data_IF_018459834937
#
_entry.id   IF_018459834937
#
_cell.length_a   1.000
_cell.length_b   1.000
_cell.length_c   1.000
_cell.angle_alpha   90.00
_cell.angle_beta   90.00
_cell.angle_gamma   90.00
#
_symmetry.space_group_name_H-M   'P 1'
#
loop_
_entity.id
_entity.type
_entity.pdbx_description
1 polymer ?
#
# COMPACT_ATOMS: atom_id res chain seq x y z
N UNK A 1 -38.19 -52.58 -62.03
CA UNK A 1 -37.18 -52.40 -61.17
C UNK A 1 -36.27 -51.37 -61.10
N UNK A 2 -36.02 -50.22 -60.31
CA UNK A 2 -35.04 -49.34 -60.69
C UNK A 2 -33.89 -49.85 -59.85
N UNK A 3 -32.96 -49.47 -59.92
CA UNK A 3 -31.96 -49.74 -59.53
C UNK A 3 -30.99 -48.51 -58.73
N UNK A 4 -31.26 -47.67 -58.28
CA UNK A 4 -30.42 -46.63 -57.29
C UNK A 4 -28.97 -47.14 -56.54
N UNK A 5 -27.88 -46.46 -57.56
CA UNK A 5 -26.26 -47.04 -57.58
C UNK A 5 -25.82 -45.34 -56.61
N UNK A 6 -25.71 -45.81 -55.43
CA UNK A 6 -25.35 -44.89 -54.32
C UNK A 6 -23.63 -44.24 -54.84
N UNK A 7 -23.51 -43.28 -55.31
CA UNK A 7 -22.23 -42.48 -55.58
C UNK A 7 -21.88 -41.80 -53.90
N UNK A 8 -20.47 -42.83 -53.63
CA UNK A 8 -19.84 -42.48 -52.35
C UNK A 8 -18.58 -41.33 -52.82
N UNK A 9 -18.59 -39.99 -52.31
CA UNK A 9 -17.51 -39.38 -52.81
C UNK A 9 -16.19 -39.26 -51.70
N UNK A 10 -15.41 -39.16 -52.07
CA UNK A 10 -14.01 -39.19 -50.99
C UNK A 10 -14.41 -37.44 -49.98
N UNK A 11 -14.42 -37.73 -48.82
CA UNK A 11 -13.59 -36.58 -47.78
C UNK A 11 -12.67 -36.41 -47.52
N UNK A 12 -11.92 -35.35 -48.15
CA UNK A 12 -10.65 -35.00 -48.29
C UNK A 12 -10.73 -34.76 -46.63
N UNK A 13 -10.54 -34.69 -45.39
CA UNK A 13 -10.42 -33.99 -44.47
C UNK A 13 -8.86 -32.89 -44.81
N UNK A 14 -8.46 -32.21 -44.55
CA UNK A 14 -7.17 -30.87 -44.77
C UNK A 14 -6.96 -30.91 -43.42
N UNK A 15 -6.33 -31.56 -42.84
CA UNK A 15 -6.09 -30.83 -41.20
C UNK A 15 -4.72 -29.87 -41.48
N UNK A 16 -4.87 -28.92 -42.05
CA UNK A 16 -4.06 -27.84 -41.49
C UNK A 16 -4.01 -27.21 -40.40
N UNK A 17 -2.60 -27.88 -39.54
CA UNK A 17 -2.77 -27.79 -37.99
C UNK A 17 -1.78 -26.13 -38.80
N UNK A 18 -2.40 -25.42 -37.42
CA UNK A 18 -1.57 -24.14 -37.76
C UNK A 18 -0.74 -23.87 -36.92
N UNK A 19 0.47 -24.23 -37.07
CA UNK A 19 1.72 -24.04 -35.97
C UNK A 19 1.55 -22.60 -35.88
N UNK A 20 0.96 -22.72 -34.60
CA UNK A 20 0.85 -21.40 -33.93
C UNK A 20 2.55 -20.74 -33.68
N UNK A 21 2.95 -20.06 -34.27
CA UNK A 21 4.56 -19.86 -33.31
C UNK A 21 4.06 -19.78 -31.88
N UNK A 22 5.13 -19.86 -30.97
CA UNK A 22 5.57 -19.89 -29.43
C UNK A 22 5.23 -18.36 -29.93
N UNK A 23 4.38 -18.22 -28.71
CA UNK A 23 4.27 -16.80 -28.55
C UNK A 23 5.69 -16.36 -27.71
N UNK A 24 6.45 -15.31 -28.04
CA UNK A 24 8.11 -14.71 -27.69
C UNK A 24 7.74 -14.50 -25.90
N UNK A 25 8.34 -15.60 -24.93
CA UNK A 25 8.32 -15.09 -23.65
C UNK A 25 7.54 -13.57 -23.21
N UNK A 26 6.76 -13.77 -22.06
CA UNK A 26 6.43 -12.52 -21.96
C UNK A 26 7.96 -11.91 -21.35
N UNK A 27 8.50 -10.57 -21.81
CA UNK A 27 9.28 -9.93 -21.12
C UNK A 27 8.56 -10.27 -19.43
N UNK A 28 9.76 -10.39 -18.51
CA UNK A 28 9.28 -9.88 -17.11
C UNK A 28 8.37 -8.56 -17.35
N UNK A 29 7.40 -8.70 -16.80
CA UNK A 29 6.62 -7.27 -16.23
C UNK A 29 7.23 -6.10 -15.47
N UNK A 30 7.26 -4.98 -15.92
CA UNK A 30 7.64 -4.34 -14.53
C UNK A 30 6.21 -4.34 -13.27
N UNK A 31 5.79 -4.85 -13.33
CA UNK A 31 4.84 -5.37 -12.36
C UNK A 31 4.95 -5.49 -10.95
N UNK A 32 5.53 -6.13 -11.29
CA UNK A 32 6.36 -6.93 -9.61
C UNK A 32 6.74 -5.75 -8.65
N UNK A 33 7.49 -4.66 -9.13
CA UNK A 33 7.72 -3.60 -8.65
C UNK A 33 6.84 -3.07 -8.31
N UNK A 34 6.08 -2.27 -9.03
CA UNK A 34 4.89 -1.54 -8.17
C UNK A 34 3.67 -2.10 -7.87
N UNK A 35 4.08 -3.58 -7.61
CA UNK A 35 3.02 -4.02 -6.88
C UNK A 35 3.72 -4.10 -5.15
N UNK A 36 5.19 -4.31 -5.37
CA UNK A 36 5.86 -4.10 -3.87
C UNK A 36 6.11 -2.63 -3.27
N UNK A 37 5.70 -1.51 -3.94
CA UNK A 37 5.20 -0.25 -4.47
C UNK A 37 4.18 -0.31 -3.50
N UNK A 38 3.38 -0.28 -4.15
CA UNK A 38 1.50 0.13 -3.95
C UNK A 38 1.30 -0.38 -2.55
N UNK A 39 2.27 -2.32 -2.33
CA UNK A 39 1.77 -2.85 -1.17
C UNK A 39 2.22 -2.17 0.23
N UNK A 40 3.79 -1.91 -0.18
CA UNK A 40 4.56 -1.10 1.26
C UNK A 40 3.42 0.40 1.48
N UNK A 41 3.00 1.21 0.38
CA UNK A 41 2.33 2.50 0.36
C UNK A 41 0.61 2.33 1.23
N UNK A 42 0.78 1.02 1.38
CA UNK A 42 -1.13 0.84 1.82
C UNK A 42 -0.44 -0.28 3.44
N UNK A 43 0.25 0.09 4.15
CA UNK A 43 0.35 -0.55 5.12
C UNK A 43 -0.32 0.77 6.32
N UNK A 44 -0.81 0.21 7.22
CA UNK A 44 -1.70 1.06 8.03
C UNK A 44 -0.97 1.38 9.09
N UNK A 45 0.19 0.65 9.27
CA UNK A 45 0.95 1.48 10.67
C UNK A 45 1.55 2.34 10.95
N UNK A 46 2.23 2.70 9.81
CA UNK A 46 2.85 4.25 9.90
C UNK A 46 1.55 5.62 9.68
N UNK A 47 0.57 5.18 8.99
CA UNK A 47 -0.45 5.87 9.74
C UNK A 47 -1.67 6.25 10.80
N UNK A 48 -1.74 5.25 11.29
CA UNK A 48 -1.66 5.27 12.55
C UNK A 48 -1.11 5.62 13.74
N UNK A 49 0.32 5.23 13.82
CA UNK A 49 1.27 5.76 14.12
C UNK A 49 1.44 7.84 14.20
N UNK A 50 1.48 7.90 12.46
CA UNK A 50 1.19 9.41 12.47
C UNK A 50 -0.17 10.11 13.29
N UNK A 51 -1.27 9.06 13.33
CA UNK A 51 -2.33 9.87 14.03
C UNK A 51 -2.20 10.03 15.69
N UNK A 52 -1.77 9.17 16.37
CA UNK A 52 -1.65 8.72 17.71
C UNK A 52 -0.67 9.68 18.04
N UNK A 53 0.68 9.66 17.28
CA UNK A 53 1.95 10.20 18.13
C UNK A 53 3.14 10.55 17.02
N UNK A 54 3.02 11.68 16.28
CA UNK A 54 3.27 12.06 15.22
C UNK A 54 5.04 12.17 15.75
N UNK A 55 5.28 12.87 17.29
CA UNK A 55 6.46 12.66 17.56
C UNK A 55 7.86 10.99 17.03
N UNK A 56 6.87 10.27 17.04
CA UNK A 56 7.53 8.86 16.29
C UNK A 56 7.90 9.02 14.94
N UNK A 57 7.16 9.71 14.26
CA UNK A 57 7.94 9.85 12.72
C UNK A 57 8.40 10.96 12.80
N UNK A 58 7.99 12.65 13.25
CA UNK A 58 8.57 13.70 13.01
C UNK A 58 9.93 13.79 14.05
N UNK A 59 11.23 13.87 13.47
CA UNK A 59 11.72 14.81 14.22
C UNK A 59 12.12 15.78 15.21
N UNK A 60 11.71 15.77 16.71
CA UNK A 60 11.67 16.83 17.70
C UNK A 60 12.66 17.62 18.01
N UNK A 61 13.32 18.80 17.95
CA UNK A 61 14.67 19.00 18.15
C UNK A 61 13.92 20.19 19.27
N UNK A 62 15.30 20.91 19.78
CA UNK A 62 14.86 21.85 21.22
C UNK A 62 14.10 22.98 20.95
N UNK A 63 13.72 23.06 19.34
CA UNK A 63 13.29 24.76 18.49
C UNK A 63 12.45 24.41 17.42
N UNK A 64 12.48 23.00 17.10
CA UNK A 64 12.30 22.92 15.79
C UNK A 64 11.68 21.45 16.07
N UNK A 65 10.30 20.89 15.33
CA UNK A 65 9.47 22.03 14.76
C UNK A 65 8.61 23.22 16.15
N UNK A 66 8.28 24.47 16.28
CA UNK A 66 7.79 25.17 16.93
C UNK A 66 6.34 24.45 17.09
N UNK A 67 6.33 24.06 18.75
CA UNK A 67 4.76 23.20 18.99
C UNK A 67 4.00 23.96 19.35
N UNK A 68 2.78 24.19 19.11
CA UNK A 68 1.87 25.16 19.97
C UNK A 68 0.64 24.28 20.15
N UNK A 69 -0.40 24.72 21.48
CA UNK A 69 -1.43 24.28 21.71
C UNK A 69 -2.57 24.79 22.07
N UNK A 70 -3.29 24.69 21.11
CA UNK A 70 -4.69 25.42 21.32
C UNK A 70 -6.24 25.14 20.87
N UNK A 71 -6.90 24.81 21.81
CA UNK A 71 -8.35 24.52 22.11
C UNK A 71 -8.22 22.75 22.13
N UNK A 72 -7.39 21.96 22.01
CA UNK A 72 -6.67 20.58 21.41
C UNK A 72 -6.44 20.02 20.65
N UNK A 73 -5.80 21.18 20.09
CA UNK A 73 -5.07 21.26 18.97
C UNK A 73 -3.76 21.64 18.55
N UNK A 74 -3.01 20.54 18.25
CA UNK A 74 -1.81 20.95 18.34
C UNK A 74 -1.03 21.63 16.83
N UNK A 75 -0.06 22.26 16.74
CA UNK A 75 0.04 23.07 15.64
C UNK A 75 1.89 22.41 15.50
N UNK A 76 2.29 22.11 14.66
CA UNK A 76 3.89 21.97 14.75
C UNK A 76 4.51 22.99 13.59
N UNK A 77 5.09 23.85 13.37
CA UNK A 77 5.29 24.78 12.10
C UNK A 77 7.05 24.58 12.23
N UNK A 78 7.08 24.45 11.07
CA UNK A 78 8.43 23.72 10.44
C UNK A 78 8.93 25.59 9.91
N UNK A 79 10.34 25.97 9.06
CA UNK A 79 10.47 26.92 8.89
C UNK A 79 12.04 27.23 9.70
N UNK A 80 12.51 25.73 10.26
CA UNK A 80 13.06 25.92 11.05
C UNK A 80 14.48 24.76 10.46
N UNK A 81 15.58 24.88 11.33
CA UNK A 81 16.85 23.70 11.03
C UNK A 81 17.39 22.91 12.21
N UNK A 82 17.70 22.34 12.90
CA UNK A 82 18.20 21.26 13.80
C UNK A 82 19.69 21.59 13.70
N UNK A 83 20.16 20.82 14.28
CA UNK A 83 21.66 20.88 14.65
C UNK A 83 22.52 19.94 13.93
N UNK A 84 21.41 18.50 13.67
CA UNK A 84 22.07 17.66 13.39
C UNK A 84 22.26 17.81 11.33
N UNK A 85 21.35 19.27 11.04
CA UNK A 85 21.23 19.33 9.65
C UNK A 85 19.81 19.23 8.97
N UNK A 86 18.88 18.46 9.79
CA UNK A 86 17.64 18.22 9.89
C UNK A 86 16.67 19.88 9.85
N UNK A 87 16.07 19.87 8.49
CA UNK A 87 15.08 20.89 8.05
C UNK A 87 13.56 20.98 7.91
N UNK A 88 13.00 21.45 8.46
CA UNK A 88 11.67 21.19 8.58
C UNK A 88 11.16 21.99 8.24
N UNK A 89 9.84 22.03 7.11
CA UNK A 89 9.16 23.08 6.27
C UNK A 89 8.27 22.89 6.80
N UNK A 90 6.76 23.48 6.05
CA UNK A 90 5.20 23.73 6.72
C UNK A 90 4.57 23.37 7.96
N UNK A 91 3.65 22.76 7.38
CA UNK A 91 2.64 23.04 8.78
C UNK A 91 2.36 21.02 9.01
N UNK A 92 2.09 21.35 10.54
CA UNK A 92 1.56 20.34 10.92
C UNK A 92 0.32 20.74 11.87
N UNK A 93 -0.75 19.88 11.48
CA UNK A 93 -1.88 20.02 12.66
C UNK A 93 -2.32 18.75 12.91
N UNK A 94 -2.27 18.48 14.07
CA UNK A 94 -2.78 17.78 14.73
C UNK A 94 -3.87 17.79 15.86
N UNK A 95 -5.35 17.00 16.05
CA UNK A 95 -6.30 16.89 17.00
C UNK A 95 -6.11 15.01 17.50
N UNK A 96 -6.69 15.19 19.17
CA UNK A 96 -7.12 13.75 19.37
C UNK A 96 -7.20 13.95 20.57
N UNK A 97 -8.28 12.92 21.08
CA UNK A 97 -8.99 12.83 22.33
C UNK A 97 -9.15 11.24 22.04
N UNK A 98 -10.25 10.73 23.14
CA UNK A 98 -10.58 9.91 23.02
C UNK A 98 -11.50 8.87 21.98
N UNK A 99 -11.83 9.43 20.81
CA UNK A 99 -12.91 8.73 20.08
C UNK A 99 -12.10 8.74 18.64
N UNK A 100 -11.17 9.85 18.54
CA UNK A 100 -10.85 10.35 17.29
C UNK A 100 -9.73 11.19 17.47
N UNK A 101 -8.76 11.13 16.26
CA UNK A 101 -7.68 12.12 16.32
C UNK A 101 -7.47 12.12 14.72
N UNK A 102 -6.97 13.37 14.12
CA UNK A 102 -6.53 14.09 13.09
C UNK A 102 -5.35 14.41 12.92
N UNK A 103 -4.49 13.99 11.63
CA UNK A 103 -3.70 14.98 11.57
C UNK A 103 -3.37 15.54 9.94
N UNK A 104 -3.37 16.62 9.83
CA UNK A 104 -3.18 17.29 8.48
C UNK A 104 -1.79 18.13 8.27
N UNK A 105 -1.24 17.88 7.09
CA UNK A 105 -0.16 18.60 6.74
C UNK A 105 -0.48 19.15 5.63
N UNK A 106 -0.10 20.63 5.43
CA UNK A 106 0.32 21.48 4.65
C UNK A 106 1.53 21.85 4.22
N UNK A 107 1.66 21.11 3.25
CA UNK A 107 3.29 20.81 2.39
C UNK A 107 4.18 20.55 3.38
N UNK A 108 4.06 20.07 4.76
CA UNK A 108 5.15 19.57 5.51
C UNK A 108 6.04 18.71 5.26
N UNK A 109 7.20 19.03 5.22
CA UNK A 109 8.30 18.43 4.38
C UNK A 109 9.38 18.55 5.98
N UNK A 110 10.47 17.10 5.82
CA UNK A 110 11.24 17.03 7.00
C UNK A 110 12.39 16.65 5.46
N UNK A 111 13.30 17.11 5.69
CA UNK A 111 14.56 16.96 4.66
C UNK A 111 16.14 16.72 6.19
N UNK A 112 16.53 15.47 5.89
CA UNK A 112 17.74 15.15 6.26
C UNK A 112 19.28 15.77 5.28
N UNK A 113 19.83 16.43 5.29
CA UNK A 113 21.11 16.38 4.49
C UNK A 113 20.21 17.13 3.13
N UNK A 114 19.49 17.40 3.05
CA UNK A 114 18.79 17.94 1.37
C UNK A 114 18.28 16.78 1.14
N UNK A 115 18.23 15.58 1.59
CA UNK A 115 16.82 14.45 0.86
C UNK A 115 15.88 14.89 1.73
N UNK A 116 14.53 14.67 1.06
CA UNK A 116 12.91 14.30 1.70
C UNK A 116 13.30 13.51 2.30
N UNK A 117 12.89 13.02 3.69
CA UNK A 117 12.75 12.10 4.68
C UNK A 117 11.26 11.66 4.80
N UNK A 118 10.42 12.49 4.93
CA UNK A 118 9.25 12.75 4.96
C UNK A 118 8.88 13.94 4.25
N UNK A 119 7.50 13.38 3.63
CA UNK A 119 6.30 14.92 2.88
C UNK A 119 5.15 14.30 3.44
N UNK A 120 4.18 15.48 3.75
CA UNK A 120 2.94 15.26 3.88
C UNK A 120 2.14 16.64 3.86
N UNK A 121 1.01 16.62 2.95
CA UNK A 121 0.52 17.03 2.35
C UNK A 121 -1.29 16.75 2.20
N UNK A 122 -2.48 17.04 3.31
CA UNK A 122 -3.60 15.99 2.72
C UNK A 122 -3.69 15.51 4.44
N UNK A 123 -4.66 15.10 4.45
CA UNK A 123 -4.96 14.38 6.04
C UNK A 123 -5.09 13.11 6.35
N UNK A 124 -5.03 12.25 7.67
CA UNK A 124 -5.35 11.36 8.01
C UNK A 124 -6.12 11.51 9.33
N UNK A 125 -7.18 10.62 9.43
CA UNK A 125 -8.10 10.44 10.34
C UNK A 125 -8.09 9.20 11.07
N UNK A 126 -7.91 8.70 11.93
CA UNK A 126 -8.56 7.48 12.98
C UNK A 126 -9.34 7.80 13.57
N UNK A 127 -10.70 6.93 13.63
CA UNK A 127 -11.79 7.01 14.63
C UNK A 127 -12.17 6.11 15.11
N UNK A 128 -12.69 5.57 16.32
CA UNK A 128 -12.53 4.32 17.27
C UNK A 128 -14.12 4.45 17.85
N UNK A 129 -14.96 2.93 16.96
CA UNK A 129 -15.71 2.94 17.52
C UNK A 129 -15.92 1.09 18.27
N UNK A 130 -15.49 1.39 19.48
CA UNK A 130 -15.86 0.28 20.45
C UNK A 130 -14.46 0.06 20.25
N UNK A 131 -14.08 -1.34 19.98
CA UNK A 131 -12.52 -1.87 19.43
C UNK A 131 -12.42 -2.24 17.85
N UNK A 132 -13.43 -1.54 17.32
CA UNK A 132 -13.21 -1.11 15.77
C UNK A 132 -12.69 0.28 15.58
N UNK A 133 -11.28 0.02 14.76
CA UNK A 133 -10.46 1.66 14.01
C UNK A 133 -10.51 2.03 12.52
N UNK A 134 -11.36 2.93 12.53
CA UNK A 134 -11.32 3.27 11.28
C UNK A 134 -10.66 4.41 10.46
N UNK A 135 -9.93 4.41 9.82
CA UNK A 135 -8.72 5.03 9.29
C UNK A 135 -8.89 5.15 8.01
N UNK A 136 -8.95 6.70 7.56
CA UNK A 136 -9.54 7.75 6.53
C UNK A 136 -7.81 8.04 5.95
N UNK A 137 -7.42 7.98 4.81
CA UNK A 137 -6.42 9.12 4.43
C UNK A 137 -6.51 9.51 3.12
N UNK A 138 -6.12 10.65 3.27
CA UNK A 138 -6.42 11.07 2.08
C UNK A 138 -5.63 12.37 1.94
N UNK A 139 -4.07 11.83 1.84
CA UNK A 139 -2.80 12.55 1.64
C UNK A 139 -1.65 12.29 0.19
N UNK A 140 -0.53 13.11 0.04
CA UNK A 140 0.23 12.79 -0.67
C UNK A 140 1.18 12.85 0.27
N UNK A 141 2.24 11.39 0.05
CA UNK A 141 3.10 11.05 1.47
C UNK A 141 4.26 10.55 1.01
N UNK A 142 5.56 10.46 1.63
CA UNK A 142 6.67 9.67 1.40
C UNK A 142 7.03 9.53 2.80
N UNK A 143 8.01 8.52 3.70
CA UNK A 143 8.43 8.63 4.88
C UNK A 143 7.50 8.18 5.81
N UNK A 144 6.22 7.41 5.33
CA UNK A 144 5.24 6.64 6.02
C UNK A 144 5.22 5.33 4.89
N UNK A 145 6.11 4.25 5.27
CA UNK A 145 6.17 3.05 4.75
C UNK A 145 6.63 2.83 3.38
N UNK A 146 6.99 3.88 2.41
CA UNK A 146 7.43 4.00 1.31
C UNK A 146 8.39 5.48 1.40
N UNK A 147 10.06 4.84 0.48
CA UNK A 147 10.72 5.66 0.83
C UNK A 147 10.79 7.06 -0.19
N UNK A 148 10.94 8.33 0.53
CA UNK A 148 10.52 9.82 -0.01
C UNK A 148 11.63 9.67 -1.54
N UNK A 149 12.73 8.65 -1.86
CA UNK A 149 13.73 8.79 -3.00
C UNK A 149 13.11 8.06 -4.49
N UNK A 150 11.78 7.37 -3.70
CA UNK A 150 10.76 6.47 -4.71
C UNK A 150 9.65 7.58 -4.96
N UNK A 151 9.98 8.61 -4.97
CA UNK A 151 8.57 10.12 -5.32
C UNK A 151 7.48 9.51 -4.01
N UNK A 152 6.70 10.90 -3.97
CA UNK A 152 5.60 10.84 -2.89
C UNK A 152 4.59 10.08 -4.00
N UNK A 153 3.92 9.37 -2.63
CA UNK A 153 2.58 8.72 -3.43
C UNK A 153 1.20 9.49 -2.49
N UNK A 154 0.52 9.27 -3.75
CA UNK A 154 -1.01 9.89 -3.71
C UNK A 154 -1.72 8.46 -2.89
N UNK A 155 -2.32 9.05 -1.76
CA UNK A 155 -3.48 8.29 -1.10
C UNK A 155 -4.65 8.74 -1.09
N UNK A 156 -6.03 7.67 -1.66
CA UNK A 156 -7.29 8.15 -1.07
C UNK A 156 -7.40 6.13 -0.56
N UNK A 157 -7.19 6.36 0.57
CA UNK A 157 -7.23 4.97 1.18
C UNK A 157 -8.44 4.99 2.52
N UNK A 158 -9.09 3.93 2.29
CA UNK A 158 -10.24 3.82 3.76
C UNK A 158 -9.74 2.40 4.40
N UNK A 159 -9.56 2.11 5.88
CA UNK A 159 -8.84 1.03 6.64
C UNK A 159 -10.21 0.97 7.49
N UNK A 160 -10.60 -0.64 7.60
CA UNK A 160 -11.08 -0.99 9.33
C UNK A 160 -9.94 -2.14 9.62
N UNK A 161 -9.92 -1.37 11.25
CA UNK A 161 -8.92 -2.40 12.15
C UNK A 161 -9.07 -2.95 13.07
N UNK A 162 -9.46 -4.39 13.22
CA UNK A 162 -9.79 -4.70 14.23
C UNK A 162 -8.50 -5.13 15.51
N UNK A 163 -8.09 -4.61 15.88
CA UNK A 163 -6.99 -5.05 16.77
C UNK A 163 -7.42 -5.99 17.99
N UNK A 164 -6.04 -6.91 18.10
CA UNK A 164 -7.04 -7.77 19.17
C UNK A 164 -6.11 -7.69 20.67
N UNK A 165 -6.44 -8.11 21.59
CA UNK A 165 -6.16 -7.74 23.30
C UNK A 165 -4.09 -6.92 23.31
N UNK A 166 -3.62 -7.32 22.34
CA UNK A 166 -2.29 -6.39 21.78
C UNK A 166 -2.30 -5.42 21.31
N UNK A 167 -3.15 -4.43 21.00
CA UNK A 167 -3.36 -3.62 20.27
C UNK A 167 -2.99 -4.24 18.37
N UNK A 168 -2.30 -3.01 18.15
CA UNK A 168 -1.49 -3.37 16.67
C UNK A 168 -0.51 -4.30 16.45
N UNK A 169 -0.46 -5.02 17.39
CA UNK A 169 1.15 -5.97 17.46
C UNK A 169 -0.28 -7.52 16.67
N UNK A 170 -1.33 -7.80 16.94
CA UNK A 170 -2.19 -8.45 16.13
C UNK A 170 -3.63 -7.76 15.65
N UNK A 171 -3.87 -7.81 14.55
CA UNK A 171 -5.14 -7.14 13.75
C UNK A 171 -5.87 -7.90 12.73
N UNK A 172 -7.02 -7.93 12.43
CA UNK A 172 -7.16 -8.18 11.32
C UNK A 172 -8.00 -7.05 10.16
N UNK A 173 -7.59 -6.48 9.20
CA UNK A 173 -7.59 -5.30 8.59
C UNK A 173 -8.18 -5.58 7.04
N UNK A 174 -9.91 -4.84 6.70
CA UNK A 174 -10.17 -4.43 5.51
C UNK A 174 -9.57 -3.11 4.73
N UNK A 175 -9.23 -3.28 3.51
CA UNK A 175 -8.35 -1.95 2.94
C UNK A 175 -9.59 -1.75 1.47
N UNK A 176 -9.63 -0.58 1.29
CA UNK A 176 -10.24 -0.05 0.13
C UNK A 176 -9.91 1.16 -0.45
N UNK A 177 -9.33 1.72 -1.57
CA UNK A 177 -8.98 2.97 -1.78
C UNK A 177 -8.22 2.84 -3.69
N UNK A 178 -6.97 3.88 -3.45
CA UNK A 178 -6.93 4.38 -4.74
C UNK A 178 -5.32 4.73 -3.83
N UNK A 179 -4.36 4.57 -4.66
CA UNK A 179 -3.33 4.73 -4.46
C UNK A 179 -2.45 5.17 -5.79
N UNK A 180 -1.66 6.50 -5.78
CA UNK A 180 -1.22 6.68 -7.10
C UNK A 180 0.43 6.77 -7.09
N UNK A 181 1.46 6.10 -7.49
CA UNK A 181 2.83 6.13 -7.57
C UNK A 181 3.04 8.11 -7.94
N UNK A 182 4.72 8.08 -7.48
CA UNK A 182 4.90 9.33 -8.50
C UNK A 182 4.80 9.07 -10.08
N UNK A 183 4.86 10.21 -10.58
CA UNK A 183 4.15 10.11 -12.22
C UNK A 183 3.47 8.93 -12.53
N UNK A 184 2.79 7.98 -12.07
CA UNK A 184 2.14 6.83 -12.09
C UNK A 184 0.38 7.17 -12.09
N UNK A 185 -0.35 6.10 -12.72
CA UNK A 185 -1.56 6.34 -13.49
C UNK A 185 -2.28 5.79 -11.76
N UNK A 186 -3.19 6.57 -11.08
CA UNK A 186 -4.00 5.71 -9.62
C UNK A 186 -4.34 4.36 -9.96
N UNK A 187 -4.10 3.41 -9.24
CA UNK A 187 -4.48 2.34 -9.41
C UNK A 187 -5.56 1.77 -7.96
N UNK A 188 -6.90 1.85 -8.25
CA UNK A 188 -7.61 1.03 -7.23
C UNK A 188 -6.75 -0.07 -6.15
N UNK A 189 -6.94 -0.45 -4.83
CA UNK A 189 -6.62 -0.74 -4.28
C UNK A 189 -8.04 -1.71 -3.25
N UNK A 190 -7.84 -2.92 -3.17
CA UNK A 190 -8.48 -4.01 -2.18
C UNK A 190 -7.98 -4.89 -1.46
N UNK A 191 -8.37 -5.11 -0.16
CA UNK A 191 -8.04 -6.06 0.27
C UNK A 191 -8.40 -6.63 1.85
N UNK A 192 -8.21 -7.82 2.38
CA UNK A 192 -8.60 -8.38 3.70
C UNK A 192 -7.38 -8.96 4.16
N UNK A 193 -6.64 -8.98 5.35
CA UNK A 193 -5.20 -9.42 5.64
C UNK A 193 -5.52 -9.47 7.40
N UNK A 194 -4.93 -10.93 7.93
CA UNK A 194 -5.02 -10.82 9.67
C UNK A 194 -2.93 -10.69 9.39
N UNK A 195 -2.83 -9.59 10.80
CA UNK A 195 -1.50 -9.69 11.24
C UNK A 195 -1.40 -9.82 12.42
N UNK A 196 -0.08 -10.76 12.71
CA UNK A 196 0.67 -11.21 14.18
C UNK A 196 1.73 -11.62 13.86
N UNK A 197 2.61 -9.94 14.69
CA UNK A 197 3.77 -9.71 15.03
C UNK A 197 4.74 -11.05 15.20
N UNK A 198 3.64 -11.57 16.20
CA UNK A 198 4.84 -12.73 17.36
C UNK A 198 4.78 -14.54 16.32
N UNK A 199 3.77 -14.14 15.36
CA UNK A 199 4.26 -15.18 14.63
C UNK A 199 4.87 -15.00 12.85
N UNK A 200 4.62 -13.83 12.71
CA UNK A 200 5.46 -13.43 11.44
C UNK A 200 5.68 -11.54 11.67
N UNK A 201 7.19 -11.16 11.64
CA UNK A 201 7.36 -9.99 11.73
C UNK A 201 7.29 -9.10 10.38
N UNK A 202 7.25 -9.69 9.09
CA UNK A 202 7.56 -9.41 7.82
C UNK A 202 6.34 -9.02 7.76
N UNK A 203 5.43 -9.68 7.46
CA UNK A 203 4.38 -10.02 6.68
C UNK A 203 3.14 -10.58 7.18
N UNK A 204 1.85 -10.13 6.74
CA UNK A 204 0.34 -10.58 6.84
C UNK A 204 0.53 -12.07 7.13
N UNK A 205 -0.39 -12.65 8.47
CA UNK A 205 -0.18 -14.59 8.13
C UNK A 205 -1.02 -14.55 7.28
N UNK A 206 -1.89 -14.33 7.22
CA UNK A 206 -2.81 -14.48 5.97
C UNK A 206 -3.73 -13.81 5.62
N UNK A 207 -3.76 -13.74 4.15
CA UNK A 207 -4.55 -12.45 3.37
C UNK A 207 -4.76 -12.28 2.10
N UNK A 208 -5.22 -11.41 1.72
CA UNK A 208 -5.91 -11.35 0.26
C UNK A 208 -5.12 -10.02 0.10
N UNK A 209 -4.46 -9.40 -0.94
CA UNK A 209 -4.08 -7.89 -1.79
C UNK A 209 -4.69 -7.72 -3.13
N UNK A 210 -5.30 -7.08 -3.41
CA UNK A 210 -5.63 -7.01 -5.13
C UNK A 210 -5.40 -5.03 -5.75
N UNK A 211 -4.83 -4.70 -6.49
CA UNK A 211 -4.42 -4.13 -7.30
C UNK A 211 -4.79 -3.86 -8.59
N UNK A 212 -5.26 -3.07 -8.77
CA UNK A 212 -5.71 -2.59 -10.50
C UNK A 212 -4.62 -1.68 -11.30
N UNK A 213 -4.06 -2.39 -11.56
CA UNK A 213 -2.55 -1.51 -12.84
C UNK A 213 -3.16 -1.41 -13.79
N UNK A 214 -2.50 -1.77 -15.12
CA UNK A 214 -2.81 -2.32 -16.38
C UNK A 214 -3.44 -3.25 -16.39
N UNK A 215 -3.50 -4.50 -15.44
CA UNK A 215 -3.66 -5.83 -15.11
C UNK A 215 -4.10 -5.51 -13.71
N UNK A 216 -5.23 -6.47 -13.42
CA UNK A 216 -5.48 -6.95 -12.10
C UNK A 216 -4.38 -8.16 -11.19
N UNK A 217 -3.74 -7.41 -10.44
CA UNK A 217 -2.75 -8.36 -9.56
C UNK A 217 -3.53 -8.74 -8.38
N UNK A 218 -3.74 -9.82 -8.21
CA UNK A 218 -3.93 -10.20 -6.86
C UNK A 218 -3.10 -11.25 -6.16
N UNK A 219 -2.68 -10.56 -4.90
CA UNK A 219 -1.66 -11.77 -3.93
C UNK A 219 -2.47 -11.93 -2.98
N UNK A 220 -2.02 -13.65 -2.85
CA UNK A 220 -2.54 -14.37 -1.35
C UNK A 220 -1.32 -14.24 -0.60
N UNK A 221 -1.43 -14.22 0.83
CA UNK A 221 -0.39 -13.61 1.74
C UNK A 221 -0.45 -15.20 2.69
N UNK A 222 0.92 -15.76 3.00
CA UNK A 222 1.22 -16.48 3.64
C UNK A 222 1.84 -16.59 4.94
N UNK A 223 2.24 -15.67 5.83
CA UNK A 223 3.07 -15.44 6.22
C UNK A 223 3.00 -16.28 7.93
N UNK A 224 1.86 -17.07 7.88
CA UNK A 224 1.92 -18.20 8.92
C UNK A 224 3.00 -19.02 8.46
N UNK A 225 3.06 -19.85 7.10
CA UNK A 225 3.82 -20.73 6.47
C UNK A 225 5.42 -20.34 5.76
N UNK A 226 5.87 -19.75 5.88
CA UNK A 226 6.93 -19.28 4.98
C UNK A 226 7.46 -17.79 6.14
N UNK A 227 6.55 -16.72 6.30
CA UNK A 227 7.38 -15.79 6.70
C UNK A 227 8.48 -14.95 5.78
N UNK A 228 8.43 -15.38 4.47
CA UNK A 228 9.96 -14.75 3.76
C UNK A 228 9.26 -13.76 2.47
N UNK A 229 8.22 -12.89 3.27
CA UNK A 229 7.72 -11.66 2.94
C UNK A 229 7.56 -11.68 1.22
N UNK A 230 7.14 -13.38 0.84
CA UNK A 230 6.22 -13.56 -0.62
C UNK A 230 4.96 -13.97 0.19
N UNK A 231 4.39 -13.84 -1.75
CA UNK A 231 2.96 -14.54 -1.71
C UNK A 231 2.56 -14.99 -2.77
N UNK A 232 1.85 -15.97 -3.46
CA UNK A 232 1.38 -16.48 -4.44
C UNK A 232 0.33 -15.10 -5.16
N UNK A 233 1.11 -15.19 -6.41
CA UNK A 233 0.50 -13.81 -7.68
C UNK A 233 -0.33 -14.89 -8.69
N UNK A 234 -1.51 -13.86 -8.65
CA UNK A 234 -2.05 -13.95 -10.10
C UNK A 234 -2.24 -12.83 -10.67
N UNK A 235 -2.68 -12.54 -12.14
CA UNK A 235 -2.63 -11.70 -12.98
C UNK A 235 -3.77 -12.16 -13.88
N UNK A 236 -4.97 -11.08 -13.40
CA UNK A 236 -6.38 -11.49 -14.19
C UNK A 236 -7.01 -13.33 -13.94
N UNK A 237 -6.46 -13.65 -12.76
CA UNK A 237 -6.73 -15.09 -12.18
C UNK A 237 -6.03 -15.90 -12.56
N UNK A 238 -4.69 -15.38 -13.49
CA UNK A 238 -3.82 -16.67 -14.17
C UNK A 238 -2.46 -16.97 -13.32
N UNK A 239 -2.14 -17.69 -12.56
CA UNK A 239 -1.00 -17.92 -11.82
C UNK A 239 -0.06 -16.94 -12.97
N UNK A 240 0.95 -16.50 -11.78
CA UNK A 240 2.18 -15.45 -12.07
C UNK A 240 3.44 -16.21 -11.24
N UNK A 241 4.56 -15.49 -11.75
CA UNK A 241 5.47 -15.56 -10.55
C UNK A 241 5.26 -15.23 -9.12
N UNK A 242 5.71 -15.58 -8.14
CA UNK A 242 5.04 -15.12 -7.00
C UNK A 242 6.15 -13.74 -6.55
N UNK A 243 5.23 -12.90 -5.79
CA UNK A 243 5.52 -11.23 -5.82
C UNK A 243 6.32 -11.39 -4.36
N UNK A 244 7.47 -10.89 -4.10
CA UNK A 244 8.12 -10.66 -2.76
C UNK A 244 8.40 -9.14 -2.34
N UNK A 245 8.13 -8.57 -0.92
CA UNK A 245 8.11 -7.16 -1.48
C UNK A 245 9.65 -5.97 -1.63
N UNK A 246 10.86 -7.62 -1.78
CA UNK A 246 11.71 -6.88 -1.96
C UNK A 246 12.70 -6.96 -0.56
N UNK A 247 12.03 -6.65 0.65
CA UNK A 247 12.83 -7.34 1.99
C UNK A 247 13.98 -8.22 2.06
N UNK A 248 14.95 -7.42 2.35
CA UNK A 248 16.41 -8.36 2.49
C UNK A 248 17.00 -7.12 3.46
#
# INVERSE_FOLDING_TARGET
MISSATRTLPLIAVLTACATDPEPPLEPSEAPAEVAAVWAAIQPESLVDLTEDPGRIVPVGLTCPVIDAVDGVETWTGGCAMLDGTVIDGVLLRYADADQSWVEGRGFTVWDHGEPTLVLDGAVELTRDGDLLHLDAAATTCGLGTDCADGPVRLDLRFSLLPTDDGLRSYDAVLRGIVALDDGEPAPVEGAWRVDRDVCAQEPMDGIFAVQLDERHTVALDGASACDACGERTVQGVDAPPWCDGGA
#
